data_IF_159500406968
#
_entry.id   IF_159500406968
#
_cell.length_a   1.000
_cell.length_b   1.000
_cell.length_c   1.000
_cell.angle_alpha   90.00
_cell.angle_beta   90.00
_cell.angle_gamma   90.00
#
_symmetry.space_group_name_H-M   'P 1'
#
loop_
_entity.id
_entity.type
_entity.pdbx_description
1 polymer ?
#
# COMPACT_ATOMS: atom_id res chain seq x y z
N UNK A 1 23.47 -2.85 -23.77
CA UNK A 1 22.92 -3.95 -22.67
C UNK A 1 21.89 -3.50 -21.93
N UNK A 2 22.04 -1.75 -21.88
CA UNK A 2 20.66 -1.05 -21.17
C UNK A 2 19.25 -1.90 -22.15
N UNK A 3 19.22 -1.80 -23.13
CA UNK A 3 18.15 -2.01 -23.45
C UNK A 3 17.27 -3.14 -23.28
N UNK A 4 18.37 -4.09 -23.31
CA UNK A 4 17.86 -5.66 -23.42
C UNK A 4 17.57 -5.71 -21.97
N UNK A 5 18.04 -4.99 -20.75
CA UNK A 5 17.68 -5.11 -19.70
C UNK A 5 16.09 -4.89 -19.63
N UNK A 6 16.40 -3.55 -19.91
CA UNK A 6 14.84 -3.00 -20.07
C UNK A 6 13.56 -3.75 -20.52
N UNK A 7 14.30 -4.17 -21.93
CA UNK A 7 12.97 -5.11 -22.38
C UNK A 7 12.63 -6.55 -22.40
N UNK A 8 13.32 -6.95 -21.33
CA UNK A 8 12.98 -8.16 -20.39
C UNK A 8 12.82 -8.01 -19.06
N UNK A 9 12.68 -6.66 -18.45
CA UNK A 9 11.93 -6.65 -17.40
C UNK A 9 10.34 -6.36 -17.93
N UNK A 10 10.31 -5.43 -18.87
CA UNK A 10 9.43 -5.26 -19.31
C UNK A 10 8.39 -6.48 -19.60
N UNK A 11 9.17 -7.64 -20.64
CA UNK A 11 8.50 -8.36 -20.88
C UNK A 11 8.07 -9.55 -19.69
N UNK A 12 8.74 -9.52 -18.52
CA UNK A 12 8.80 -10.07 -17.41
C UNK A 12 7.21 -9.81 -16.98
N UNK A 13 7.47 -8.22 -16.29
CA UNK A 13 6.08 -8.34 -15.68
C UNK A 13 5.12 -8.08 -16.61
N UNK A 14 4.93 -7.85 -18.20
CA UNK A 14 3.14 -8.18 -18.89
C UNK A 14 3.60 -9.68 -18.71
N UNK A 15 4.22 -10.58 -18.76
CA UNK A 15 3.65 -11.72 -18.39
C UNK A 15 3.48 -12.72 -17.02
N UNK A 16 3.50 -11.20 -16.27
CA UNK A 16 2.73 -11.64 -14.64
C UNK A 16 1.40 -11.10 -14.70
N UNK A 17 0.74 -12.36 -14.18
CA UNK A 17 -0.39 -12.09 -13.60
C UNK A 17 -0.85 -10.78 -12.77
N UNK A 18 -0.17 -10.66 -11.99
CA UNK A 18 0.17 -9.45 -10.75
C UNK A 18 -0.41 -7.83 -11.42
N UNK A 19 0.35 -8.13 -12.51
CA UNK A 19 0.21 -6.55 -13.33
C UNK A 19 -0.81 -6.48 -13.88
N UNK A 20 -1.36 -7.03 -14.38
CA UNK A 20 -3.24 -7.41 -14.82
C UNK A 20 -3.96 -7.00 -13.25
N UNK A 21 -3.70 -7.35 -12.36
CA UNK A 21 -4.54 -7.47 -11.55
C UNK A 21 -4.62 -5.75 -10.72
N UNK A 22 -3.11 -5.58 -10.57
CA UNK A 22 -2.96 -3.90 -10.46
C UNK A 22 -3.40 -3.12 -11.37
N UNK A 23 -3.53 -3.56 -12.38
CA UNK A 23 -3.92 -2.59 -13.66
C UNK A 23 -5.64 -2.61 -13.66
N UNK A 24 -6.06 -3.81 -13.70
CA UNK A 24 -7.78 -3.78 -13.02
C UNK A 24 -8.33 -3.22 -11.82
N UNK A 25 -7.84 -3.48 -11.22
CA UNK A 25 -8.07 -2.91 -9.82
C UNK A 25 -7.93 -1.53 -9.94
N UNK A 26 -6.58 -1.10 -10.18
CA UNK A 26 -6.50 0.37 -9.86
C UNK A 26 -7.74 1.34 -11.26
N UNK A 27 -8.00 0.48 -12.15
CA UNK A 27 -8.53 0.44 -13.28
C UNK A 27 -10.23 0.51 -12.93
N UNK A 28 -10.64 -0.36 -12.03
CA UNK A 28 -12.38 0.16 -11.51
C UNK A 28 -12.36 1.16 -10.50
N UNK A 29 -11.55 1.05 -9.65
CA UNK A 29 -10.86 1.75 -8.43
C UNK A 29 -11.11 3.47 -9.18
N UNK A 30 -10.42 4.02 -9.97
CA UNK A 30 -10.89 5.08 -10.51
C UNK A 30 -12.00 5.02 -11.20
N UNK A 31 -12.40 4.19 -11.99
CA UNK A 31 -13.70 4.26 -12.51
C UNK A 31 -14.92 4.43 -11.28
N UNK A 32 -15.03 3.79 -10.69
CA UNK A 32 -15.58 3.88 -9.40
C UNK A 32 -15.70 5.40 -8.76
N UNK A 33 -14.32 6.00 -8.52
CA UNK A 33 -14.81 7.34 -7.60
C UNK A 33 -14.90 8.58 -8.69
N UNK A 34 -14.87 8.35 -9.87
CA UNK A 34 -15.19 9.60 -10.84
C UNK A 34 -16.78 9.21 -11.45
N UNK A 35 -17.48 7.31 -11.03
CA UNK A 35 -18.85 7.63 -11.00
C UNK A 35 -19.18 8.09 -10.01
N UNK A 36 -19.15 8.15 -8.94
CA UNK A 36 -19.37 8.66 -7.87
C UNK A 36 -19.34 9.60 -7.43
N UNK A 37 -18.60 10.35 -7.99
CA UNK A 37 -18.49 11.71 -7.62
C UNK A 37 -19.72 12.53 -8.93
N UNK A 38 -19.64 11.65 -10.12
CA UNK A 38 -20.98 12.17 -11.22
C UNK A 38 -22.37 11.81 -10.51
N UNK A 39 -22.76 11.01 -9.82
CA UNK A 39 -23.79 10.97 -9.13
C UNK A 39 -24.38 9.63 -9.02
N UNK A 40 -23.71 8.34 -9.34
CA UNK A 40 -24.12 7.31 -9.80
C UNK A 40 -24.68 6.15 -8.24
N UNK A 41 -24.11 7.11 -7.28
CA UNK A 41 -24.74 6.82 -5.77
C UNK A 41 -25.52 7.84 -5.07
N UNK A 42 -25.86 8.69 -5.68
CA UNK A 42 -26.50 9.80 -5.30
C UNK A 42 -28.57 9.29 -4.49
N UNK A 43 -28.28 7.89 -5.00
CA UNK A 43 -29.47 7.26 -4.84
C UNK A 43 -29.72 6.68 -3.17
N UNK A 44 -28.47 6.24 -3.11
CA UNK A 44 -27.67 5.93 -1.83
C UNK A 44 -27.60 7.34 -0.76
N UNK A 45 -27.13 7.96 -0.97
CA UNK A 45 -26.50 9.13 -0.38
C UNK A 45 -26.76 10.47 0.18
N UNK A 46 -28.39 10.31 -0.35
CA UNK A 46 -29.20 11.84 -0.20
C UNK A 46 -28.50 13.27 -0.43
N UNK A 47 -27.38 13.27 -1.30
CA UNK A 47 -26.37 14.64 -1.54
C UNK A 47 -27.03 15.06 -2.62
N UNK A 48 -27.56 16.68 -2.13
CA UNK A 48 -28.68 17.81 -2.78
C UNK A 48 -27.17 17.98 -3.94
N UNK A 49 -27.61 18.36 -5.04
CA UNK A 49 -27.29 18.92 -6.46
C UNK A 49 -26.36 19.87 -5.93
N UNK A 50 -25.03 19.85 -6.26
CA UNK A 50 -23.74 20.29 -6.26
C UNK A 50 -23.56 21.62 -7.20
N UNK A 51 -23.75 22.33 -7.20
CA UNK A 51 -23.34 23.61 -8.52
C UNK A 51 -22.17 23.20 -8.80
N UNK A 52 -21.27 22.69 -8.61
CA UNK A 52 -19.59 22.58 -9.03
C UNK A 52 -20.12 21.50 -10.00
N UNK A 53 -19.01 21.50 -11.10
CA UNK A 53 -19.12 20.92 -12.21
C UNK A 53 -18.09 19.50 -11.93
N UNK A 54 -18.58 18.13 -11.88
CA UNK A 54 -17.21 17.01 -11.27
C UNK A 54 -16.36 16.83 -11.82
N UNK A 55 -16.42 16.81 -13.18
CA UNK A 55 -15.47 16.95 -14.31
C UNK A 55 -14.52 17.94 -14.91
N UNK A 56 -14.75 19.19 -13.76
CA UNK A 56 -14.06 20.40 -14.14
C UNK A 56 -12.19 20.16 -13.73
N UNK A 57 -11.26 20.96 -14.54
CA UNK A 57 -9.97 20.93 -14.76
C UNK A 57 -9.89 20.59 -12.84
N UNK A 58 -9.99 21.24 -12.53
CA UNK A 58 -9.78 21.11 -10.76
C UNK A 58 -10.57 19.78 -10.05
N UNK A 59 -11.36 19.24 -10.56
CA UNK A 59 -12.04 18.05 -9.85
C UNK A 59 -11.49 17.01 -10.68
N UNK A 60 -11.22 17.15 -12.21
CA UNK A 60 -10.46 15.95 -12.40
C UNK A 60 -9.04 15.35 -11.60
N UNK A 61 -8.58 16.96 -11.53
CA UNK A 61 -7.51 16.42 -10.68
C UNK A 61 -7.40 16.07 -8.91
N UNK A 62 -8.49 16.21 -8.51
CA UNK A 62 -8.53 15.07 -7.55
C UNK A 62 -8.97 13.82 -7.35
N UNK A 63 -10.13 13.73 -8.64
CA UNK A 63 -10.63 12.20 -9.23
C UNK A 63 -9.78 11.47 -9.83
N UNK A 64 -8.49 11.92 -10.29
CA UNK A 64 -7.39 10.97 -10.81
C UNK A 64 -5.62 11.19 -9.35
N UNK A 65 -6.13 12.27 -8.64
CA UNK A 65 -5.07 12.12 -7.96
C UNK A 65 -5.46 10.93 -6.50
N UNK A 66 -6.36 11.23 -6.23
CA UNK A 66 -6.82 9.62 -4.96
C UNK A 66 -6.95 8.47 -5.95
N UNK A 67 -6.93 7.84 -6.66
CA UNK A 67 -6.22 6.42 -6.97
C UNK A 67 -5.09 6.49 -7.31
N UNK A 68 -4.49 7.37 -8.12
CA UNK A 68 -3.02 7.52 -7.96
C UNK A 68 -1.59 7.76 -6.87
N UNK A 69 -2.43 8.50 -5.45
CA UNK A 69 -1.99 8.35 -4.73
C UNK A 69 -1.91 7.18 -3.34
N UNK A 70 -3.02 6.18 -3.99
CA UNK A 70 -3.21 4.92 -3.35
C UNK A 70 -2.32 3.85 -3.55
N UNK A 71 -1.53 4.33 -5.21
CA UNK A 71 -0.83 3.22 -5.64
C UNK A 71 0.32 3.49 -5.47
N UNK A 72 0.42 4.38 -4.71
CA UNK A 72 2.18 4.42 -3.84
C UNK A 72 2.55 3.20 -3.28
N UNK A 73 1.73 2.98 -2.46
CA UNK A 73 1.57 1.63 -1.56
C UNK A 73 2.03 -0.08 -2.50
N UNK A 74 2.04 0.19 -3.79
CA UNK A 74 2.13 -0.91 -4.56
C UNK A 74 3.77 -0.37 -5.29
N UNK A 75 4.77 0.76 -5.20
CA UNK A 75 5.43 0.81 -5.65
C UNK A 75 6.32 0.20 -5.01
N UNK A 76 6.55 -0.05 -3.82
CA UNK A 76 7.96 -1.35 -3.48
C UNK A 76 7.62 -2.75 -4.52
N UNK A 77 6.49 -3.02 -4.39
CA UNK A 77 6.20 -4.38 -5.25
C UNK A 77 6.41 -4.36 -6.55
N UNK A 78 6.58 -3.44 -7.51
CA UNK A 78 6.83 -3.03 -8.59
C UNK A 78 8.05 -2.38 -8.83
N UNK A 79 8.36 -1.34 -8.66
CA UNK A 79 9.59 -1.06 -8.80
C UNK A 79 10.68 -1.54 -7.69
N UNK A 80 10.60 -1.34 -6.53
CA UNK A 80 11.78 -2.43 -5.56
C UNK A 80 11.83 -3.32 -6.10
N UNK A 81 10.72 -4.07 -6.48
CA UNK A 81 10.95 -5.87 -6.82
C UNK A 81 11.67 -6.17 -8.02
N UNK A 82 12.24 -5.30 -9.18
CA UNK A 82 12.94 -5.43 -10.27
C UNK A 82 14.63 -5.36 -9.93
N UNK A 83 14.83 -4.38 -8.95
CA UNK A 83 16.29 -4.68 -8.46
C UNK A 83 16.20 -5.50 -7.35
N UNK A 84 15.14 -6.08 -6.40
CA UNK A 84 15.44 -6.99 -4.98
C UNK A 84 15.13 -8.39 -5.70
N UNK A 85 14.20 -8.66 -6.95
CA UNK A 85 14.51 -9.99 -7.25
C UNK A 85 15.87 -10.70 -7.96
N UNK A 86 16.65 -9.77 -8.25
CA UNK A 86 18.39 -10.10 -8.64
C UNK A 86 18.81 -10.81 -7.46
N UNK A 87 18.62 -10.05 -6.27
CA UNK A 87 19.18 -10.74 -4.96
C UNK A 87 18.28 -11.73 -4.61
N UNK A 88 16.90 -11.84 -4.09
CA UNK A 88 16.52 -12.83 -4.36
C UNK A 88 16.54 -14.16 -4.54
N UNK A 89 16.82 -14.44 -6.18
CA UNK A 89 17.03 -15.18 -7.24
C UNK A 89 18.31 -15.25 -6.98
N UNK A 90 19.17 -14.87 -6.40
CA UNK A 90 20.74 -15.30 -6.58
C UNK A 90 21.62 -14.55 -8.12
N UNK A 91 20.73 -14.40 -9.09
CA UNK A 91 21.12 -13.37 -10.22
C UNK A 91 21.71 -12.99 -10.65
N UNK A 92 22.39 -11.96 -9.43
CA UNK A 92 23.26 -10.55 -9.38
C UNK A 92 24.21 -11.73 -9.43
N UNK A 93 25.14 -12.83 -8.88
CA UNK A 93 26.23 -13.12 -9.09
C UNK A 93 26.67 -13.43 -10.59
N UNK A 94 25.55 -13.93 -11.36
CA UNK A 94 25.77 -13.87 -12.91
C UNK A 94 26.24 -12.62 -13.61
N UNK A 95 25.03 -11.91 -13.55
CA UNK A 95 24.66 -10.71 -14.03
C UNK A 95 25.86 -9.55 -13.66
N UNK A 96 26.70 -9.37 -12.63
CA UNK A 96 27.89 -8.61 -12.37
C UNK A 96 29.16 -8.92 -13.03
N UNK A 97 28.69 -10.28 -13.58
CA UNK A 97 30.10 -10.64 -14.58
C UNK A 97 30.21 -10.27 -15.68
N UNK A 98 28.91 -9.81 -16.51
CA UNK A 98 28.29 -9.39 -17.75
C UNK A 98 29.08 -8.01 -17.66
N UNK A 99 29.68 -7.58 -19.25
CA UNK A 99 30.05 -6.34 -19.23
C UNK A 99 29.47 -4.53 -19.42
N UNK A 100 28.85 -4.64 -18.84
CA UNK A 100 27.67 -3.98 -19.01
C UNK A 100 27.96 -2.50 -17.63
N UNK A 101 27.91 -1.21 -18.00
CA UNK A 101 27.71 -0.38 -17.19
C UNK A 101 27.05 0.10 -15.60
N UNK A 102 27.26 0.51 -14.29
CA UNK A 102 26.30 0.93 -13.70
C UNK A 102 25.58 1.72 -14.02
N UNK A 103 25.69 2.48 -14.85
CA UNK A 103 24.47 3.81 -15.53
C UNK A 103 23.36 2.54 -16.32
N UNK A 104 24.05 1.90 -17.09
CA UNK A 104 22.97 0.59 -18.03
C UNK A 104 22.51 -0.22 -17.00
N UNK A 105 22.65 -0.81 -16.34
CA UNK A 105 21.75 -1.35 -15.07
C UNK A 105 21.08 -0.76 -14.58
N UNK A 106 21.57 0.23 -13.63
CA UNK A 106 20.59 1.10 -12.52
C UNK A 106 19.70 1.43 -13.16
N UNK A 107 20.04 2.61 -14.54
CA UNK A 107 18.62 2.90 -15.25
C UNK A 107 18.03 2.07 -15.45
N UNK A 108 18.04 0.98 -16.35
CA UNK A 108 17.04 0.11 -16.89
C UNK A 108 16.69 -0.61 -16.03
N UNK A 109 17.20 -0.82 -14.80
CA UNK A 109 15.89 -1.44 -13.62
C UNK A 109 14.65 -0.56 -13.09
N UNK A 110 15.46 0.73 -12.93
CA UNK A 110 14.53 2.10 -12.45
C UNK A 110 13.57 2.23 -13.35
N UNK A 111 14.02 2.74 -14.63
CA UNK A 111 13.14 2.98 -15.71
C UNK A 111 11.81 2.02 -16.46
N UNK A 112 12.38 0.71 -15.84
CA UNK A 112 11.04 -0.70 -16.33
C UNK A 112 10.35 -0.15 -15.15
N UNK A 113 10.81 -0.64 -14.24
CA UNK A 113 9.98 -0.50 -13.12
C UNK A 113 8.59 0.74 -13.07
N UNK A 114 9.35 2.15 -13.12
CA UNK A 114 9.02 3.52 -13.64
C UNK A 114 7.96 2.72 -14.41
N UNK A 115 8.00 2.97 -15.73
CA UNK A 115 7.54 2.49 -16.86
C UNK A 115 5.87 1.41 -16.33
N UNK A 116 6.35 0.52 -15.87
CA UNK A 116 5.02 -0.32 -15.15
C UNK A 116 4.37 0.63 -14.67
N UNK A 117 4.84 1.28 -13.64
CA UNK A 117 3.66 1.85 -12.31
C UNK A 117 2.98 2.92 -13.95
N UNK A 118 3.53 3.46 -14.82
CA UNK A 118 3.33 4.39 -15.37
C UNK A 118 1.97 3.94 -16.13
N UNK A 119 2.15 2.34 -16.59
CA UNK A 119 1.09 2.21 -17.76
C UNK A 119 0.24 1.77 -16.65
N UNK A 120 0.27 1.56 -15.40
CA UNK A 120 -1.35 1.30 -14.49
C UNK A 120 -1.61 2.87 -14.08
N UNK A 121 -0.78 4.31 -13.87
CA UNK A 121 -1.78 4.96 -14.17
C UNK A 121 -2.71 6.21 -15.44
N UNK A 122 -1.65 5.39 -16.38
CA UNK A 122 -2.31 5.26 -17.58
C UNK A 122 -3.69 4.95 -17.40
N UNK A 123 -3.94 3.18 -17.12
CA UNK A 123 -5.00 2.89 -16.89
C UNK A 123 -6.21 3.67 -15.76
N UNK A 124 -5.69 4.32 -15.17
CA UNK A 124 -6.86 5.19 -14.10
C UNK A 124 -7.19 6.20 -14.92
N UNK A 125 -5.90 7.56 -15.49
CA UNK A 125 -6.22 7.82 -16.98
C UNK A 125 -7.50 7.97 -17.72
N UNK A 126 -7.87 6.67 -18.28
CA UNK A 126 -8.94 6.34 -18.55
C UNK A 126 -9.85 5.70 -17.45
N UNK A 127 -9.68 4.87 -16.86
CA UNK A 127 -10.55 4.81 -16.18
C UNK A 127 -11.90 6.05 -15.88
N UNK A 128 -10.92 6.76 -15.06
CA UNK A 128 -11.65 8.41 -14.39
C UNK A 128 -12.45 8.58 -16.00
N UNK A 129 -11.88 9.01 -16.34
CA UNK A 129 -12.60 9.30 -18.21
C UNK A 129 -13.44 8.56 -18.44
N UNK A 130 -13.60 7.72 -18.51
CA UNK A 130 -14.74 6.04 -18.65
C UNK A 130 -15.89 6.48 -17.32
N UNK A 131 -15.68 6.69 -16.58
CA UNK A 131 -16.68 6.72 -15.12
C UNK A 131 -17.40 8.02 -15.03
N UNK A 132 -17.23 9.19 -15.93
CA UNK A 132 -18.08 9.93 -15.89
C UNK A 132 -19.09 9.95 -16.99
N UNK A 133 -18.42 8.82 -17.85
CA UNK A 133 -20.00 8.80 -19.03
C UNK A 133 -21.12 7.32 -18.53
N UNK A 134 -20.98 6.69 -17.37
CA UNK A 134 -21.18 5.63 -16.87
C UNK A 134 -22.58 5.53 -17.68
N UNK A 135 -23.61 4.87 -17.46
CA UNK A 135 -25.13 4.98 -17.24
C UNK A 135 -25.65 5.32 -16.06
N UNK A 136 -26.40 6.22 -15.41
CA UNK A 136 -26.68 6.85 -14.53
C UNK A 136 -25.88 7.86 -13.98
N UNK A 137 -24.96 8.77 -14.72
CA UNK A 137 -24.00 9.56 -14.08
C UNK A 137 -25.26 10.78 -13.99
N UNK A 138 -25.40 11.70 -14.09
CA UNK A 138 -25.72 12.75 -13.14
C UNK A 138 -25.32 13.79 -14.85
N UNK A 139 -25.96 14.42 -15.76
CA UNK A 139 -25.65 14.47 -16.77
C UNK A 139 -25.82 16.67 -16.88
N UNK A 140 -26.11 16.85 -15.64
CA UNK A 140 -26.00 18.37 -15.49
C UNK A 140 -25.22 18.63 -14.69
N UNK A 141 -24.08 18.02 -14.44
CA UNK A 141 -22.91 18.23 -13.51
C UNK A 141 -21.70 17.78 -14.52
N UNK A 142 -21.98 17.25 -15.73
CA UNK A 142 -20.72 16.36 -16.10
C UNK A 142 -20.29 17.61 -17.55
N UNK A 143 -19.74 18.09 -17.76
CA UNK A 143 -19.27 18.47 -19.16
C UNK A 143 -18.64 17.58 -19.90
N UNK A 144 -18.34 17.96 -21.42
CA UNK A 144 -18.07 17.26 -22.11
C UNK A 144 -16.68 16.94 -22.02
N UNK A 145 -16.36 15.98 -22.57
CA UNK A 145 -14.89 15.48 -22.25
C UNK A 145 -13.47 16.44 -22.63
N UNK A 146 -12.81 16.90 -21.53
CA UNK A 146 -11.46 17.82 -22.03
C UNK A 146 -10.52 17.16 -21.96
N UNK A 147 -9.57 16.79 -23.15
CA UNK A 147 -8.45 16.17 -22.38
C UNK A 147 -7.37 17.18 -21.76
N UNK A 148 -7.53 18.54 -21.91
CA UNK A 148 -6.21 19.08 -21.00
C UNK A 148 -6.08 18.83 -19.53
N UNK A 149 -7.32 19.17 -19.09
CA UNK A 149 -7.75 18.49 -17.67
C UNK A 149 -7.11 17.81 -17.14
N UNK A 150 -7.22 16.38 -18.08
CA UNK A 150 -6.17 15.15 -18.09
C UNK A 150 -4.67 15.20 -17.88
N UNK A 151 -4.28 16.11 -19.00
CA UNK A 151 -2.87 15.98 -19.09
C UNK A 151 -2.44 17.28 -18.02
N UNK A 152 -2.83 18.15 -17.49
CA UNK A 152 -2.55 18.67 -16.87
C UNK A 152 -2.13 18.53 -15.90
N UNK A 153 -3.25 18.03 -14.87
CA UNK A 153 -3.31 16.90 -13.76
C UNK A 153 -1.96 16.01 -13.74
N UNK A 154 -2.14 14.92 -15.19
CA UNK A 154 -0.61 14.08 -15.01
C UNK A 154 0.62 14.32 -15.16
N UNK A 155 1.00 15.45 -15.96
CA UNK A 155 2.40 16.27 -16.03
C UNK A 155 2.45 16.73 -14.92
N UNK A 156 1.84 17.73 -14.31
CA UNK A 156 1.92 18.53 -13.72
C UNK A 156 2.13 18.26 -12.36
N UNK A 157 1.57 16.99 -11.83
CA UNK A 157 1.05 16.41 -10.87
C UNK A 157 1.69 15.15 -10.48
N UNK A 158 1.24 13.98 -11.46
CA UNK A 158 1.05 13.09 -11.06
C UNK A 158 2.38 12.16 -11.49
N UNK A 159 2.94 12.94 -12.33
CA UNK A 159 4.49 12.40 -13.13
C UNK A 159 5.40 12.80 -12.17
N UNK A 160 5.99 13.96 -11.47
CA UNK A 160 6.60 14.35 -11.10
C UNK A 160 6.46 13.43 -9.35
N UNK A 161 5.06 13.55 -9.15
CA UNK A 161 4.90 12.84 -8.12
C UNK A 161 5.76 11.15 -7.74
N UNK A 162 5.64 10.66 -8.95
CA UNK A 162 5.36 9.30 -9.30
C UNK A 162 7.46 9.04 -9.76
N UNK A 163 7.61 9.81 -10.10
CA UNK A 163 9.35 10.36 -10.05
C UNK A 163 9.56 10.29 -8.90
N UNK A 164 9.69 10.87 -8.07
CA UNK A 164 9.96 11.48 -7.12
C UNK A 164 10.28 10.02 -5.92
N UNK A 165 9.00 9.74 -5.80
CA UNK A 165 8.80 8.52 -4.94
C UNK A 165 9.66 7.49 -5.29
N UNK A 166 9.45 6.69 -6.62
CA UNK A 166 10.11 6.08 -7.13
C UNK A 166 11.76 5.82 -7.11
N UNK A 167 12.12 6.78 -6.91
CA UNK A 167 13.38 7.20 -6.68
C UNK A 167 14.04 7.12 -5.68
N UNK A 168 12.97 7.39 -4.47
CA UNK A 168 13.14 7.24 -3.21
C UNK A 168 13.18 5.83 -2.51
N UNK A 169 11.99 4.77 -3.29
CA UNK A 169 11.85 3.50 -2.90
C UNK A 169 12.87 3.09 -3.70
N UNK A 170 13.38 3.16 -5.49
CA UNK A 170 14.31 2.29 -5.44
C UNK A 170 15.75 2.49 -5.28
N UNK A 171 15.75 4.00 -3.97
CA UNK A 171 17.08 3.33 -3.52
C UNK A 171 17.00 3.02 -2.18
N UNK A 172 16.28 3.25 -1.58
CA UNK A 172 16.20 2.18 -0.39
C UNK A 172 16.14 0.79 -0.76
N UNK A 173 16.06 0.41 -1.44
CA UNK A 173 15.58 -0.97 -1.72
C UNK A 173 16.60 -1.21 -2.76
N UNK A 174 17.44 -0.95 -3.06
CA UNK A 174 19.07 -0.89 -3.94
C UNK A 174 20.00 -1.13 -2.94
N UNK A 175 19.91 -0.75 -1.69
CA UNK A 175 20.77 -0.35 -0.54
C UNK A 175 20.34 -1.31 0.46
N UNK A 176 19.67 -1.53 1.18
CA UNK A 176 19.23 -2.80 1.53
C UNK A 176 19.03 -3.97 0.97
N UNK A 177 18.91 -4.06 -0.50
CA UNK A 177 18.35 -5.59 -0.88
C UNK A 177 17.34 -6.03 -0.48
N UNK A 178 16.59 -5.41 0.12
CA UNK A 178 15.11 -6.30 0.86
C UNK A 178 14.00 -5.14 0.40
N UNK A 179 13.00 -5.86 -0.56
CA UNK A 179 11.67 -5.03 -0.77
C UNK A 179 10.75 -4.61 0.64
N UNK A 180 10.92 -5.26 1.54
CA UNK A 180 10.42 -5.19 2.77
C UNK A 180 10.55 -3.28 3.31
N UNK A 181 11.60 -3.26 3.45
CA UNK A 181 12.32 -1.80 3.83
C UNK A 181 11.78 -0.95 2.55
N UNK A 182 11.38 -1.04 1.20
CA UNK A 182 10.20 -0.39 0.25
C UNK A 182 8.61 0.05 0.75
N UNK A 183 8.53 -0.40 1.54
CA UNK A 183 7.08 -1.06 2.11
C UNK A 183 7.27 0.03 3.38
N UNK A 184 8.33 0.25 3.77
CA UNK A 184 8.11 0.68 5.08
C UNK A 184 8.82 2.40 4.83
N UNK A 185 9.50 2.40 3.52
CA UNK A 185 9.78 3.66 2.94
C UNK A 185 8.32 4.56 2.76
N UNK A 186 7.23 3.42 1.75
CA UNK A 186 6.51 4.06 1.56
C UNK A 186 5.35 4.89 3.16
N UNK A 187 5.28 3.81 4.22
CA UNK A 187 4.59 4.41 5.51
C UNK A 187 5.20 5.78 5.67
N UNK A 188 6.54 5.81 5.78
CA UNK A 188 7.31 7.25 6.32
C UNK A 188 6.84 8.43 5.59
N UNK A 189 7.20 7.77 4.13
CA UNK A 189 6.40 9.17 3.28
C UNK A 189 5.10 9.33 3.80
N UNK A 190 4.49 8.87 3.99
CA UNK A 190 2.66 9.05 3.76
C UNK A 190 2.84 9.29 5.37
N UNK A 191 3.39 9.67 6.41
CA UNK A 191 3.53 9.93 7.78
C UNK A 191 4.50 11.62 7.57
N UNK A 192 5.64 11.42 6.67
CA UNK A 192 5.98 12.58 6.57
C UNK A 192 5.16 14.15 5.77
N UNK A 193 4.77 13.70 5.15
CA UNK A 193 3.18 13.97 4.21
C UNK A 193 2.21 14.44 5.01
N UNK A 194 1.53 13.39 5.94
CA UNK A 194 0.27 13.95 6.91
C UNK A 194 0.95 14.97 7.96
N UNK A 195 2.42 14.58 8.20
CA UNK A 195 2.25 15.48 9.37
C UNK A 195 3.16 17.54 8.51
N UNK A 196 3.52 17.24 7.59
CA UNK A 196 3.57 18.43 6.71
C UNK A 196 2.22 19.19 6.97
N UNK A 197 1.35 18.82 6.18
CA UNK A 197 0.00 19.06 6.06
C UNK A 197 -0.78 19.60 7.29
N UNK A 198 -0.26 18.82 8.40
CA UNK A 198 -0.76 19.47 9.59
C UNK A 198 0.21 20.61 10.18
N UNK A 199 1.24 20.42 10.29
CA UNK A 199 2.00 21.57 10.85
C UNK A 199 2.20 23.02 10.03
N UNK A 200 1.58 22.86 8.76
CA UNK A 200 1.47 23.96 7.79
C UNK A 200 0.07 24.27 7.61
N UNK A 201 -1.12 23.48 8.41
CA UNK A 201 -2.47 23.73 8.40
C UNK A 201 -2.81 24.97 9.01
N UNK A 202 -1.68 25.99 9.64
CA UNK A 202 -1.55 27.49 9.58
C UNK A 202 -2.00 28.59 8.68
N UNK A 203 -2.99 29.13 8.33
CA UNK A 203 -3.12 30.29 7.07
C UNK A 203 -1.69 30.82 6.91
N UNK A 204 -1.20 31.20 7.66
CA UNK A 204 0.18 32.32 8.04
C UNK A 204 1.48 30.95 7.14
N UNK A 205 1.14 30.02 7.57
CA UNK A 205 1.96 29.01 6.55
C UNK A 205 2.11 28.51 5.22
N UNK A 206 1.05 29.13 4.52
CA UNK A 206 0.66 28.59 3.60
C UNK A 206 1.57 28.40 2.48
N UNK A 207 2.66 29.47 2.33
CA UNK A 207 3.35 29.72 1.05
C UNK A 207 4.79 28.25 1.20
N UNK A 208 4.94 28.49 2.55
CA UNK A 208 5.69 27.30 3.14
C UNK A 208 4.80 25.70 2.50
N UNK A 209 3.94 25.59 3.17
CA UNK A 209 2.62 24.45 2.61
C UNK A 209 3.19 24.37 1.31
N UNK A 210 2.69 25.35 0.54
CA UNK A 210 2.81 24.80 -1.24
C UNK A 210 4.06 24.47 -2.06
N UNK A 211 5.04 25.18 -0.93
CA UNK A 211 6.53 24.92 -1.35
C UNK A 211 6.82 23.10 -1.11
N UNK A 212 6.56 22.48 0.00
CA UNK A 212 7.05 21.77 0.58
C UNK A 212 6.03 20.63 0.82
N UNK A 213 5.29 20.68 0.38
CA UNK A 213 4.42 19.58 0.07
C UNK A 213 4.69 18.50 -1.14
N UNK A 214 4.71 17.67 -0.93
CA UNK A 214 5.25 16.38 -2.17
C UNK A 214 4.26 16.30 -2.97
N UNK A 215 3.17 16.45 -2.50
CA UNK A 215 1.81 16.04 -3.51
C UNK A 215 1.88 17.43 -4.77
N UNK A 216 1.95 18.63 -4.07
CA UNK A 216 1.92 19.78 -4.62
C UNK A 216 -0.03 19.71 -4.95
N UNK A 217 -0.63 19.36 -3.44
CA UNK A 217 -2.32 19.63 -4.13
C UNK A 217 -2.11 21.01 -2.88
N UNK A 218 -1.48 21.10 -2.29
CA UNK A 218 -1.23 22.57 -1.07
C UNK A 218 -0.99 23.37 -2.47
N UNK A 219 -0.33 23.60 -2.96
CA UNK A 219 0.71 24.48 -4.02
C UNK A 219 -0.78 24.74 -5.10
N UNK A 220 -1.64 24.05 -5.48
CA UNK A 220 -3.04 24.28 -6.67
C UNK A 220 -4.24 25.17 -5.61
N UNK A 221 -4.11 24.66 -4.40
CA UNK A 221 -5.00 24.85 -3.60
C UNK A 221 -4.62 26.81 -3.08
N UNK A 222 -3.70 26.86 -3.14
CA UNK A 222 -2.75 27.92 -2.62
C UNK A 222 -3.81 28.86 -4.00
N UNK A 223 -3.42 28.38 -5.21
CA UNK A 223 -4.24 29.87 -5.77
C UNK A 223 -5.51 29.35 -6.27
N UNK A 224 -5.98 28.54 -5.96
CA UNK A 224 -8.00 28.02 -6.05
C UNK A 224 -8.53 28.21 -5.16
N UNK A 225 -7.88 28.62 -3.98
CA UNK A 225 -8.67 28.95 -2.75
C UNK A 225 -10.05 29.65 -2.57
N UNK A 226 -9.33 30.84 -3.20
CA UNK A 226 -10.18 31.98 -3.92
C UNK A 226 -11.34 32.08 -5.13
N UNK A 227 -10.96 31.04 -5.88
CA UNK A 227 -12.00 30.72 -7.28
C UNK A 227 -13.14 30.96 -6.05
N UNK A 228 -14.18 31.29 -7.35
CA UNK A 228 -15.50 30.92 -7.55
C UNK A 228 -16.04 29.64 -7.91
N UNK A 229 -17.44 29.45 -7.84
CA UNK A 229 -17.60 28.09 -8.21
C UNK A 229 -17.54 28.31 -9.81
N UNK A 230 -17.96 28.92 -10.37
CA UNK A 230 -18.16 29.19 -12.17
C UNK A 230 -16.20 29.32 -12.25
N UNK A 231 -15.29 29.56 -11.43
CA UNK A 231 -13.80 29.80 -11.96
C UNK A 231 -13.18 28.45 -11.83
N UNK A 232 -13.65 27.88 -10.79
CA UNK A 232 -13.47 26.35 -10.49
C UNK A 232 -13.75 25.60 -11.54
N UNK A 233 -14.95 25.71 -12.27
CA UNK A 233 -15.62 24.66 -13.09
C UNK A 233 -15.05 25.16 -14.74
N UNK A 234 -14.30 26.44 -14.64
CA UNK A 234 -13.77 27.14 -16.33
C UNK A 234 -12.41 26.73 -16.18
N UNK A 235 -11.79 27.26 -15.02
CA UNK A 235 -10.06 27.30 -14.95
C UNK A 235 -8.92 26.33 -15.00
N UNK A 236 -8.27 26.37 -15.98
CA UNK A 236 -7.31 25.36 -15.75
C UNK A 236 -6.42 25.45 -14.58
N UNK A 237 -5.92 24.08 -14.49
CA UNK A 237 -4.85 24.55 -12.90
C UNK A 237 -3.43 25.35 -13.27
N UNK A 238 -3.53 26.35 -12.78
CA UNK A 238 -2.38 27.61 -12.87
C UNK A 238 -1.34 27.36 -12.74
N UNK A 239 -0.27 27.27 -13.55
CA UNK A 239 1.13 27.08 -14.06
C UNK A 239 2.06 28.58 -13.15
N UNK A 240 1.35 28.66 -11.54
CA UNK A 240 1.83 29.89 -11.21
C UNK A 240 3.49 29.25 -10.63
N UNK A 241 3.96 30.67 -10.38
CA UNK A 241 5.29 30.37 -9.83
C UNK A 241 5.76 29.47 -8.69
N UNK A 242 5.21 29.06 -7.58
CA UNK A 242 5.42 28.15 -6.14
C UNK A 242 4.55 26.78 -6.86
N UNK A 243 3.96 26.35 -8.49
CA UNK A 243 3.91 24.95 -8.78
C UNK A 243 5.12 24.47 -9.12
N UNK A 244 5.64 25.65 -9.84
CA UNK A 244 6.39 25.08 -10.90
C UNK A 244 7.84 25.06 -9.96
N UNK A 245 8.27 26.02 -9.06
CA UNK A 245 9.01 25.93 -7.59
C UNK A 245 9.21 24.66 -6.56
N UNK A 246 7.73 24.20 -6.24
CA UNK A 246 7.54 22.88 -6.28
C UNK A 246 8.28 21.43 -7.06
N UNK A 247 7.80 21.79 -7.85
CA UNK A 247 8.13 20.53 -9.14
C UNK A 247 9.80 20.48 -9.41
N UNK A 248 10.16 21.76 -9.52
CA UNK A 248 11.59 21.71 -9.22
C UNK A 248 12.56 20.67 -8.43
N UNK A 249 12.37 21.49 -6.64
CA UNK A 249 12.27 20.72 -5.77
C UNK A 249 12.31 19.66 -5.72
N UNK A 250 10.61 18.25 -6.03
CA UNK A 250 10.72 17.30 -5.86
C UNK A 250 11.78 16.75 -6.77
N UNK A 251 11.43 17.00 -7.85
CA UNK A 251 12.59 16.77 -9.26
C UNK A 251 13.80 16.56 -8.78
N UNK A 252 14.53 17.53 -8.17
CA UNK A 252 15.64 17.85 -8.36
C UNK A 252 16.34 16.86 -6.77
N UNK A 253 15.33 16.57 -5.88
CA UNK A 253 14.74 15.41 -4.98
C UNK A 253 15.59 14.32 -5.55
N UNK A 254 14.66 13.75 -6.03
CA UNK A 254 14.09 13.01 -6.94
C UNK A 254 15.33 12.17 -7.68
N UNK A 255 16.32 13.21 -8.09
CA UNK A 255 17.22 13.33 -9.36
C UNK A 255 18.84 12.91 -8.35
N UNK A 256 18.65 13.38 -7.27
CA UNK A 256 19.79 13.96 -6.47
C UNK A 256 19.77 11.88 -5.62
N UNK A 257 18.69 11.79 -5.60
CA UNK A 257 18.55 10.36 -4.53
C UNK A 257 19.26 9.33 -5.97
N UNK A 258 18.30 9.56 -6.75
CA UNK A 258 19.22 8.89 -8.11
C UNK A 258 20.64 8.87 -8.42
N UNK A 259 21.27 10.30 -8.40
CA UNK A 259 22.59 10.13 -8.36
C UNK A 259 23.52 9.84 -7.19
N UNK A 260 23.08 10.07 -6.14
CA UNK A 260 23.66 9.51 -4.54
C UNK A 260 23.49 7.55 -5.20
N UNK A 261 22.38 7.07 -5.83
CA UNK A 261 22.75 5.87 -5.63
C UNK A 261 23.78 5.25 -6.78
N UNK A 262 23.56 5.94 -7.45
CA UNK A 262 24.80 5.87 -8.59
C UNK A 262 25.91 5.69 -8.18
N UNK A 263 26.35 7.01 -7.58
CA UNK A 263 27.72 7.00 -6.61
C UNK A 263 28.20 6.44 -5.66
N UNK A 264 27.46 5.43 -5.02
CA UNK A 264 27.83 4.70 -4.15
C UNK A 264 27.21 2.69 -4.64
N UNK A 265 26.95 2.83 -5.10
CA UNK A 265 26.67 1.43 -6.03
C UNK A 265 27.83 1.07 -6.63
N UNK A 266 28.37 -0.19 -6.53
CA UNK A 266 28.83 -1.06 -6.90
C UNK A 266 28.46 -2.34 -6.86
N UNK A 267 29.49 -3.24 -8.05
CA UNK A 267 28.89 -4.50 -8.27
C UNK A 267 29.74 -5.55 -7.20
N UNK A 268 29.40 -5.61 -6.25
CA UNK A 268 29.55 -6.19 -4.67
C UNK A 268 28.65 -7.41 -4.59
N UNK A 269 29.30 -8.62 -4.76
CA UNK A 269 28.31 -9.67 -4.29
C UNK A 269 27.54 -9.34 -2.84
N UNK A 270 28.79 -9.15 -2.02
CA UNK A 270 27.95 -9.21 -0.72
C UNK A 270 27.21 -7.92 -0.41
N UNK A 271 26.65 -7.79 0.26
CA UNK A 271 25.55 -6.91 0.83
C UNK A 271 26.26 -5.61 1.47
N UNK A 272 25.95 -4.51 1.31
CA UNK A 272 26.33 -3.80 2.16
C UNK A 272 26.12 -3.38 3.76
N UNK A 273 26.94 -3.47 4.35
CA UNK A 273 26.82 -4.01 5.76
C UNK A 273 27.42 -2.68 6.82
N UNK A 274 26.47 -2.28 7.60
CA UNK A 274 27.18 -1.17 8.54
C UNK A 274 27.57 -1.75 9.26
N UNK A 275 28.41 -2.45 9.84
CA UNK A 275 29.59 -2.69 10.64
C UNK A 275 29.85 -1.76 11.57
N UNK A 276 29.79 -1.38 12.88
CA UNK A 276 30.56 -0.76 13.68
C UNK A 276 31.18 -1.84 14.01
N UNK A 277 31.61 -3.08 13.74
CA UNK A 277 32.37 -4.36 14.31
C UNK A 277 32.87 -5.18 13.95
N UNK A 278 34.14 -5.02 13.28
CA UNK A 278 34.56 -6.14 13.11
C UNK A 278 34.90 -7.41 13.90
N UNK A 279 34.03 -7.90 13.11
CA UNK A 279 33.99 -9.45 14.23
C UNK A 279 34.30 -10.37 12.62
N UNK A 280 35.70 -10.53 12.70
CA UNK A 280 36.70 -11.49 12.26
C UNK A 280 35.79 -12.72 11.85
N UNK A 281 35.43 -13.43 10.69
CA UNK A 281 33.85 -14.20 9.84
C UNK A 281 35.39 -15.51 10.21
N UNK A 282 35.53 -16.21 11.47
CA UNK A 282 35.75 -17.67 11.79
C UNK A 282 35.17 -18.77 10.70
N UNK A 283 35.74 -18.74 9.75
CA UNK A 283 35.53 -20.05 8.79
C UNK A 283 35.02 -21.26 9.80
N UNK A 284 34.10 -21.52 9.85
CA UNK A 284 33.41 -22.81 10.62
C UNK A 284 33.96 -24.06 9.47
N UNK A 285 35.37 -24.94 9.74
CA UNK A 285 35.20 -25.86 8.91
C UNK A 285 34.39 -27.15 9.36
N UNK A 286 33.53 -26.86 8.74
CA UNK A 286 32.62 -28.40 9.32
C UNK A 286 33.58 -29.56 9.52
N UNK A 287 34.03 -30.03 10.48
CA UNK A 287 34.72 -31.19 10.79
C UNK A 287 33.39 -32.99 10.71
N UNK A 288 33.49 -32.98 9.27
CA UNK A 288 32.43 -34.34 9.15
C UNK A 288 32.65 -35.56 9.87
N UNK A 289 34.08 -35.31 10.88
CA UNK A 289 34.05 -36.60 11.87
C UNK A 289 33.19 -36.52 12.93
N UNK A 290 32.10 -37.16 12.75
CA UNK A 290 31.31 -37.26 13.86
C UNK A 290 31.45 -38.69 13.65
N UNK A 291 31.44 -39.89 14.86
CA UNK A 291 31.22 -41.26 14.57
C UNK A 291 29.75 -41.61 14.71
N UNK A 292 29.68 -42.56 14.29
CA UNK A 292 28.23 -42.92 14.85
C UNK A 292 27.70 -43.31 15.62
N UNK A 293 27.22 -42.67 16.42
CA UNK A 293 26.37 -42.43 17.56
C UNK A 293 25.04 -42.94 17.43
N UNK A 294 25.19 -43.89 18.51
CA UNK A 294 23.12 -44.58 18.39
C UNK A 294 22.63 -43.63 19.05
N UNK A 295 21.97 -42.79 18.64
CA UNK A 295 20.98 -41.98 18.98
C UNK A 295 19.33 -43.01 19.24
N UNK A 296 19.17 -43.27 20.39
CA UNK A 296 18.25 -43.75 21.34
C UNK A 296 17.11 -42.95 21.00
N UNK A 297 16.58 -43.13 19.87
CA UNK A 297 15.29 -42.53 19.35
C UNK A 297 14.19 -43.09 19.98
N UNK A 298 13.48 -42.00 20.57
CA UNK A 298 12.17 -42.30 21.73
C UNK A 298 11.07 -42.67 20.61
N UNK A 299 10.15 -43.90 21.21
CA UNK A 299 9.59 -44.46 21.04
C UNK A 299 8.30 -43.06 21.05
N UNK A 300 8.20 -43.05 19.59
CA UNK A 300 6.35 -41.94 19.44
C UNK A 300 5.48 -42.75 19.85
N UNK A 301 4.52 -43.01 20.65
CA UNK A 301 3.02 -43.00 20.16
C UNK A 301 2.77 -42.01 19.78
N UNK A 302 1.90 -42.08 18.12
CA UNK A 302 1.42 -41.52 17.34
C UNK A 302 -0.68 -41.80 18.04
N UNK A 303 -0.55 -40.48 18.56
CA UNK A 303 -2.18 -40.21 18.76
C UNK A 303 -3.36 -40.01 17.48
N UNK A 304 -3.94 -40.83 17.03
CA UNK A 304 -4.84 -39.52 16.40
C UNK A 304 -5.88 -39.51 16.70
N UNK A 305 -6.31 -39.57 17.78
CA UNK A 305 -7.44 -39.00 18.41
C UNK A 305 -8.18 -37.15 17.83
N UNK A 306 -9.31 -37.06 17.53
CA UNK A 306 -10.15 -35.55 17.44
C UNK A 306 -8.98 -34.84 18.35
N UNK A 307 -9.28 -35.06 19.53
CA UNK A 307 -8.49 -33.90 20.42
C UNK A 307 -7.35 -33.46 20.05
N UNK A 308 -6.51 -34.62 19.79
CA UNK A 308 -5.17 -34.10 19.32
C UNK A 308 -5.20 -33.49 17.58
N UNK A 309 -6.14 -34.12 17.41
CA UNK A 309 -6.20 -33.12 15.52
C UNK A 309 -6.48 -31.70 16.13
N UNK A 310 -7.56 -31.21 16.54
CA UNK A 310 -8.01 -30.23 17.16
C UNK A 310 -6.75 -29.09 17.88
N UNK A 311 -6.18 -29.78 19.02
CA UNK A 311 -4.78 -29.07 19.40
C UNK A 311 -3.08 -29.06 18.17
N UNK A 312 -3.82 -30.18 17.22
CA UNK A 312 -2.83 -29.63 16.16
C UNK A 312 -3.15 -28.44 15.25
N UNK A 313 -4.60 -28.75 15.17
CA UNK A 313 -4.98 -27.41 13.94
C UNK A 313 -4.67 -26.24 14.80
N UNK A 314 -4.91 -25.76 16.09
CA UNK A 314 -4.67 -24.56 16.95
C UNK A 314 -3.13 -24.27 16.88
N UNK A 315 -2.28 -25.47 16.90
CA UNK A 315 -0.98 -25.04 17.06
C UNK A 315 -0.55 -24.66 15.81
N UNK A 316 -1.34 -25.20 14.69
CA UNK A 316 -0.21 -24.85 13.05
C UNK A 316 -0.94 -23.06 13.43
N UNK A 317 -2.54 -23.20 13.59
CA UNK A 317 -3.22 -21.49 13.45
C UNK A 317 -2.26 -20.35 14.27
N UNK A 318 -1.58 -20.78 15.49
CA UNK A 318 -0.77 -19.93 16.04
C UNK A 318 0.32 -20.12 14.98
N UNK A 319 0.90 -20.84 14.57
CA UNK A 319 2.32 -20.77 13.56
C UNK A 319 1.97 -19.83 12.54
N UNK A 320 0.87 -20.36 11.75
CA UNK A 320 0.37 -19.01 10.68
C UNK A 320 0.08 -17.83 11.32
N UNK A 321 -0.88 -17.67 12.01
CA UNK A 321 -0.89 -16.37 12.49
C UNK A 321 0.21 -15.26 13.34
N UNK A 322 1.90 -16.24 14.03
CA UNK A 322 2.46 -15.59 14.24
C UNK A 322 3.27 -15.12 12.91
N UNK A 323 3.18 -15.46 11.96
CA UNK A 323 4.07 -15.47 10.66
C UNK A 323 3.27 -14.10 9.55
N UNK A 324 1.66 -13.88 9.88
CA UNK A 324 1.39 -13.31 9.63
C UNK A 324 1.79 -11.49 9.87
N UNK A 325 1.37 -11.48 11.85
CA UNK A 325 2.31 -10.52 12.49
C UNK A 325 3.12 -9.66 12.37
N UNK A 326 4.54 -10.61 12.22
CA UNK A 326 5.87 -10.35 11.90
C UNK A 326 6.20 -10.54 10.83
N UNK A 327 5.20 -10.27 9.52
CA UNK A 327 5.45 -9.98 8.21
C UNK A 327 5.45 -8.45 8.11
N UNK A 328 6.19 -7.67 7.91
CA UNK A 328 6.36 -6.67 7.43
C UNK A 328 5.24 -5.86 6.30
N UNK A 329 4.91 -6.72 5.40
CA UNK A 329 3.82 -6.16 4.62
C UNK A 329 2.44 -5.93 5.78
N UNK A 330 2.41 -6.98 6.55
CA UNK A 330 0.96 -6.94 7.65
C UNK A 330 0.93 -5.56 8.29
N UNK A 331 2.63 -5.61 8.89
CA UNK A 331 2.87 -4.21 9.97
C UNK A 331 2.33 -2.93 9.07
N UNK A 332 3.09 -2.69 8.15
CA UNK A 332 2.62 -1.70 7.33
C UNK A 332 1.02 -1.34 6.79
N UNK A 333 0.41 -2.27 6.74
CA UNK A 333 -1.18 -1.82 6.51
C UNK A 333 -1.68 -1.85 7.42
N UNK A 334 -1.41 -2.17 8.30
CA UNK A 334 -1.73 -1.99 10.19
C UNK A 334 -1.39 -0.51 10.05
N UNK A 335 -0.16 0.01 9.97
CA UNK A 335 0.10 1.32 10.07
C UNK A 335 -0.67 2.26 9.31
N UNK A 336 -0.98 1.94 8.49
CA UNK A 336 -1.70 2.48 7.16
C UNK A 336 -2.91 2.50 8.21
N UNK A 337 -3.87 1.67 7.83
CA UNK A 337 -4.86 2.03 8.88
C UNK A 337 -5.39 2.87 9.52
N UNK A 338 -4.07 2.43 11.11
CA UNK A 338 -4.15 3.22 12.34
C UNK A 338 -4.36 4.68 11.77
N UNK A 339 -3.35 5.67 10.85
CA UNK A 339 -2.98 6.58 10.46
C UNK A 339 -4.46 7.14 9.91
N UNK A 340 -5.28 6.38 8.69
CA UNK A 340 -6.50 6.90 8.34
C UNK A 340 -7.52 6.58 8.81
N UNK A 341 -7.61 5.75 10.14
CA UNK A 341 -8.59 6.12 11.02
C UNK A 341 -8.20 7.22 12.02
N UNK A 342 -7.03 7.67 12.18
CA UNK A 342 -6.57 8.83 13.15
C UNK A 342 -7.41 10.42 12.50
N UNK A 343 -7.42 10.16 11.19
CA UNK A 343 -7.61 11.23 10.47
C UNK A 343 -8.96 11.18 9.97
N UNK A 344 -9.83 10.15 10.03
CA UNK A 344 -10.98 10.12 9.89
C UNK A 344 -11.59 10.46 11.53
N UNK A 345 -10.88 9.89 12.70
CA UNK A 345 -11.88 10.37 13.96
C UNK A 345 -11.16 11.66 14.07
N UNK A 346 -10.39 12.62 13.87
CA UNK A 346 -10.11 14.18 13.56
C UNK A 346 -11.28 14.81 13.01
N UNK A 347 -11.66 14.44 11.69
CA UNK A 347 -12.64 14.88 11.00
C UNK A 347 -13.84 14.91 11.13
N UNK A 348 -14.51 14.09 11.75
CA UNK A 348 -15.56 13.31 12.35
C UNK A 348 -15.84 14.20 13.60
N UNK A 349 -14.41 14.71 14.49
CA UNK A 349 -14.96 15.48 16.03
C UNK A 349 -15.51 17.04 15.62
N UNK A 350 -15.19 17.22 14.11
CA UNK A 350 -15.62 18.58 13.65
C UNK A 350 -16.02 18.75 12.85
N UNK A 351 -17.59 18.71 13.18
CA UNK A 351 -18.26 19.31 11.93
C UNK A 351 -18.63 20.51 11.48
N UNK A 352 -18.40 21.01 10.21
CA UNK A 352 -18.76 22.56 10.14
C UNK A 352 -18.15 23.47 11.22
N UNK A 353 -17.21 23.32 11.74
CA UNK A 353 -16.21 23.92 12.38
C UNK A 353 -16.93 23.84 14.10
N UNK A 354 -18.24 22.76 14.01
CA UNK A 354 -19.08 22.71 15.40
C UNK A 354 -18.10 21.58 16.11
N UNK A 355 -17.89 21.56 17.20
CA UNK A 355 -16.80 20.26 17.90
C UNK A 355 -17.96 19.52 18.72
N UNK A 356 -18.00 18.05 17.62
CA UNK A 356 -18.80 17.24 18.52
C UNK A 356 -18.59 16.29 19.47
N UNK A 357 -19.04 15.68 20.40
CA UNK A 357 -18.68 15.12 21.23
C UNK A 357 -18.26 13.20 20.76
N UNK A 358 -17.18 13.12 21.27
CA UNK A 358 -16.45 11.66 20.40
C UNK A 358 -17.49 10.13 20.83
N UNK A 359 -18.46 10.74 20.87
CA UNK A 359 -19.58 9.55 21.59
C UNK A 359 -19.32 7.98 20.53
N UNK A 360 -19.43 6.70 21.03
CA UNK A 360 -19.07 5.17 20.60
C UNK A 360 -19.34 5.52 19.12
N UNK A 361 -20.69 5.80 19.13
CA UNK A 361 -21.18 5.44 17.28
C UNK A 361 -20.60 6.11 16.61
N UNK A 362 -19.48 7.81 16.61
CA UNK A 362 -19.02 7.92 15.91
C UNK A 362 -17.33 7.40 15.98
N UNK A 363 -16.54 7.20 17.05
CA UNK A 363 -15.77 6.70 16.58
C UNK A 363 -16.38 5.01 16.00
N UNK A 364 -17.31 4.93 15.79
CA UNK A 364 -17.43 2.76 15.35
C UNK A 364 -17.75 3.37 13.97
N UNK A 365 -17.93 4.66 13.43
CA UNK A 365 -17.95 5.12 12.05
C UNK A 365 -16.80 5.70 11.83
N UNK A 366 -15.89 6.08 12.32
CA UNK A 366 -14.28 6.42 11.82
C UNK A 366 -13.65 4.72 11.15
N UNK A 367 -14.23 3.96 12.20
CA UNK A 367 -13.53 2.41 11.83
C UNK A 367 -14.14 2.31 10.68
N UNK A 368 -15.26 2.85 10.08
CA UNK A 368 -15.59 1.79 8.38
C UNK A 368 -14.17 2.14 7.70
N UNK A 369 -13.28 3.63 7.94
CA UNK A 369 -11.96 3.30 7.17
C UNK A 369 -11.16 1.96 7.02
N UNK A 370 -10.91 1.21 8.37
CA UNK A 370 -10.34 -0.08 8.39
C UNK A 370 -11.38 -1.21 7.65
N UNK A 371 -12.00 -1.03 6.96
CA UNK A 371 -12.89 -1.97 6.47
C UNK A 371 -12.19 -2.27 4.91
N UNK A 372 -11.96 -1.54 4.14
CA UNK A 372 -10.58 -1.75 3.12
C UNK A 372 -9.15 -2.47 3.71
N UNK A 373 -9.00 -2.18 4.78
CA UNK A 373 -7.57 -2.86 4.92
C UNK A 373 -7.36 -4.14 5.78
N UNK A 374 -9.01 -4.38 6.24
CA UNK A 374 -8.99 -5.66 7.07
C UNK A 374 -9.13 -6.30 5.35
N UNK A 375 -10.76 -6.34 4.40
CA UNK A 375 -10.44 -6.89 3.27
C UNK A 375 -9.12 -7.47 2.68
N UNK A 376 -8.60 -6.39 2.53
CA UNK A 376 -7.03 -6.41 1.74
C UNK A 376 -6.30 -7.48 2.20
N UNK A 377 -6.42 -7.14 3.10
CA UNK A 377 -5.45 -8.48 4.13
C UNK A 377 -5.74 -9.89 4.47
N UNK A 378 -6.78 -9.85 4.15
CA UNK A 378 -7.82 -11.06 4.82
C UNK A 378 -7.35 -11.78 3.09
N UNK A 379 -7.41 -11.14 1.65
CA UNK A 379 -7.21 -11.57 0.77
C UNK A 379 -5.50 -12.19 0.52
N UNK A 380 -4.94 -11.30 0.82
CA UNK A 380 -3.19 -11.06 0.55
C UNK A 380 -3.07 -11.91 1.79
N UNK A 381 -3.49 -12.20 2.93
CA UNK A 381 -2.76 -13.28 3.84
C UNK A 381 -3.07 -14.74 3.42
N UNK A 382 -4.15 -14.73 3.10
CA UNK A 382 -4.63 -16.18 2.99
C UNK A 382 -3.73 -17.04 1.43
N UNK A 383 -3.63 -15.56 0.48
CA UNK A 383 -2.67 -15.93 -0.81
C UNK A 383 -1.46 -16.56 -0.03
N UNK A 384 -0.76 -15.79 0.48
CA UNK A 384 0.52 -15.96 1.02
C UNK A 384 0.61 -17.65 2.02
N UNK A 385 -0.65 -17.68 2.37
CA UNK A 385 -0.36 -18.90 3.49
C UNK A 385 -0.51 -20.14 2.52
N UNK A 386 -1.33 -20.06 1.79
CA UNK A 386 -2.06 -20.88 0.71
C UNK A 386 -0.56 -21.41 0.01
N UNK A 387 0.23 -20.29 -0.37
CA UNK A 387 1.44 -20.87 -1.44
C UNK A 387 2.69 -20.81 -0.70
N UNK A 388 2.51 -20.62 0.38
CA UNK A 388 3.99 -20.39 1.44
C UNK A 388 4.89 -22.05 1.10
N UNK A 389 4.15 -23.15 1.45
CA UNK A 389 4.36 -24.25 1.59
C UNK A 389 5.55 -24.48 -0.10
N UNK A 390 4.61 -23.76 -1.04
CA UNK A 390 5.46 -23.85 -2.15
C UNK A 390 6.60 -23.16 -2.91
N UNK A 391 6.19 -21.44 -2.07
CA UNK A 391 7.07 -21.01 -2.78
C UNK A 391 8.61 -21.53 -1.57
N UNK A 392 8.85 -22.15 -0.88
CA UNK A 392 9.53 -22.59 -0.46
C UNK A 392 10.05 -23.89 -0.62
N UNK A 393 9.41 -24.75 -0.99
CA UNK A 393 9.74 -25.60 -2.06
C UNK A 393 9.85 -26.88 -0.59
N UNK A 394 8.50 -26.96 0.68
CA UNK A 394 8.52 -27.32 1.62
C UNK A 394 6.99 -28.13 1.08
N UNK A 395 6.37 -28.24 0.07
CA UNK A 395 5.11 -28.74 -0.21
C UNK A 395 5.29 -30.48 -0.11
N UNK A 396 6.18 -31.00 -0.94
CA UNK A 396 6.06 -32.51 -1.07
C UNK A 396 6.48 -32.79 0.57
N UNK A 397 6.96 -32.13 1.59
CA UNK A 397 7.40 -32.77 2.90
C UNK A 397 6.33 -32.68 3.91
N UNK A 398 5.24 -31.33 3.59
CA UNK A 398 3.78 -31.43 4.12
C UNK A 398 3.02 -32.36 3.99
N UNK A 399 3.35 -32.79 2.65
CA UNK A 399 1.81 -33.42 1.98
C UNK A 399 2.38 -34.99 2.05
N UNK A 400 3.40 -35.56 2.23
CA UNK A 400 3.81 -36.88 3.39
C UNK A 400 3.71 -37.02 4.82
N UNK A 401 2.81 -35.82 5.76
CA UNK A 401 3.07 -36.15 6.80
C UNK A 401 1.20 -36.80 7.09
N UNK A 402 0.53 -37.41 8.03
CA UNK A 402 -0.20 -37.98 8.35
C UNK A 402 -1.19 -37.51 8.78
N UNK A 403 -1.15 -35.50 8.28
CA UNK A 403 -2.43 -34.51 8.90
C UNK A 403 -3.48 -34.48 7.81
N UNK A 404 -4.52 -34.51 8.44
CA UNK A 404 -6.05 -34.61 7.18
C UNK A 404 -5.71 -32.72 6.97
N UNK A 405 -6.16 -32.95 5.32
CA UNK A 405 -6.08 -31.98 4.79
C UNK A 405 -6.88 -30.76 5.17
N UNK A 406 -8.31 -30.76 6.01
CA UNK A 406 -9.29 -30.49 6.78
C UNK A 406 -8.45 -29.19 7.98
N UNK A 407 -7.28 -29.92 8.46
CA UNK A 407 -6.82 -29.38 9.45
C UNK A 407 -5.55 -28.32 9.32
N UNK A 408 -4.78 -28.63 7.83
CA UNK A 408 -3.67 -27.80 7.14
C UNK A 408 -4.40 -26.48 6.34
N UNK A 409 -6.01 -26.19 6.16
CA UNK A 409 -6.74 -25.77 5.65
C UNK A 409 -7.46 -24.90 6.91
N UNK A 410 -8.28 -25.39 7.22
CA UNK A 410 -8.54 -25.20 8.91
C UNK A 410 -7.91 -24.12 9.64
N UNK A 411 -6.52 -24.61 10.32
CA UNK A 411 -5.48 -23.90 10.69
C UNK A 411 -5.08 -22.58 9.70
N UNK A 412 -5.23 -22.49 8.78
CA UNK A 412 -4.75 -21.34 7.91
C UNK A 412 -5.64 -20.21 8.21
N UNK A 413 -6.74 -21.00 7.81
CA UNK A 413 -8.42 -20.06 8.10
C UNK A 413 -8.40 -19.85 9.17
N UNK A 414 -8.17 -20.15 10.50
CA UNK A 414 -8.10 -19.78 11.85
C UNK A 414 -7.10 -18.70 11.90
N UNK A 415 -6.21 -18.59 11.68
CA UNK A 415 -5.22 -17.64 11.50
C UNK A 415 -5.41 -16.80 10.72
N UNK A 416 -6.74 -16.29 9.83
CA UNK A 416 -7.00 -14.89 9.28
C UNK A 416 -7.88 -15.23 10.32
N UNK A 417 -8.87 -15.53 10.61
CA UNK A 417 -9.97 -14.95 11.76
C UNK A 417 -9.04 -14.18 12.88
N UNK A 418 -8.08 -15.02 13.34
CA UNK A 418 -7.14 -14.40 14.55
C UNK A 418 -6.80 -13.03 14.02
N UNK A 419 -6.19 -12.65 12.44
CA UNK A 419 -5.63 -11.59 12.21
C UNK A 419 -6.88 -10.59 12.16
N UNK A 420 -7.79 -10.65 11.63
CA UNK A 420 -9.23 -9.79 11.49
C UNK A 420 -9.44 -9.83 12.69
N UNK A 421 -9.31 -10.38 14.03
CA UNK A 421 -9.86 -10.07 15.39
C UNK A 421 -9.09 -9.21 15.70
N UNK A 422 -7.78 -9.39 15.63
CA UNK A 422 -6.66 -8.05 15.65
C UNK A 422 -6.97 -6.38 15.71
N UNK A 423 -7.21 -6.79 13.77
CA UNK A 423 -7.53 -5.20 13.38
C UNK A 423 -8.85 -4.92 13.98
N UNK A 424 -9.65 -5.76 14.70
CA UNK A 424 -11.04 -5.21 14.60
C UNK A 424 -10.78 -4.34 16.09
N UNK A 425 -9.77 -5.43 17.15
CA UNK A 425 -9.62 -4.53 18.48
C UNK A 425 -8.87 -3.37 18.33
N UNK A 426 -7.97 -3.18 17.42
CA UNK A 426 -7.18 -2.00 16.88
C UNK A 426 -8.59 -0.63 16.12
N UNK A 427 -9.45 -0.85 15.92
CA UNK A 427 -10.37 0.08 15.75
C UNK A 427 -10.57 0.65 17.08
N UNK A 428 -11.29 -0.55 18.12
CA UNK A 428 -11.91 -0.19 19.39
C UNK A 428 -10.91 0.26 20.40
N UNK A 429 -9.17 0.15 20.07
CA UNK A 429 -8.10 0.33 20.81
C UNK A 429 -8.33 1.98 20.69
N UNK A 430 -8.18 2.40 19.16
CA UNK A 430 -8.08 3.53 18.72
C UNK A 430 -8.76 4.63 19.13
N UNK A 431 -10.03 3.83 18.80
CA UNK A 431 -11.61 5.09 19.07
C UNK A 431 -11.64 5.23 20.66
N UNK A 432 -11.41 4.06 21.69
CA UNK A 432 -11.03 4.87 22.84
C UNK A 432 -10.12 5.56 23.04
N UNK A 433 -9.03 5.35 22.96
CA UNK A 433 -7.84 6.27 22.89
C UNK A 433 -8.20 7.64 22.58
N UNK A 434 -8.60 8.03 21.19
CA UNK A 434 -9.36 9.47 20.77
C UNK A 434 -10.17 9.86 21.89
N UNK A 435 -10.80 8.76 22.13
CA UNK A 435 -12.18 9.75 22.93
C UNK A 435 -11.29 9.64 24.43
N UNK A 436 -10.13 9.37 25.30
CA UNK A 436 -9.71 9.93 26.41
C UNK A 436 -9.00 11.17 25.87
N UNK A 437 -8.43 11.14 25.00
CA UNK A 437 -7.56 12.45 24.49
C UNK A 437 -7.77 13.47 24.53
N UNK A 438 -9.68 13.31 24.20
CA UNK A 438 -10.70 14.28 23.78
C UNK A 438 -11.39 15.01 25.17
N UNK A 439 -10.94 14.05 26.12
CA UNK A 439 -11.82 14.31 27.32
C UNK A 439 -13.26 13.72 27.40
N UNK A 440 -13.43 12.86 26.76
CA UNK A 440 -14.51 12.02 26.92
C UNK A 440 -14.58 10.90 27.62
N UNK A 441 -15.17 10.01 28.67
CA UNK A 441 -14.59 9.16 29.52
C UNK A 441 -15.86 8.46 29.84
N UNK A 442 -17.38 8.37 28.47
CA UNK A 442 -18.47 7.31 28.83
C UNK A 442 -18.37 6.46 27.60
N UNK A 443 -17.18 5.12 27.79
CA UNK A 443 -17.37 4.91 27.06
C UNK A 443 -18.84 3.08 26.77
N UNK A 444 -19.03 3.58 26.31
CA UNK A 444 -19.71 2.13 26.13
C UNK A 444 -19.43 1.00 25.32
N UNK A 445 -18.34 -0.29 26.40
CA UNK A 445 -17.85 -0.75 25.51
C UNK A 445 -18.34 -1.86 25.34
N UNK A 446 -19.89 -1.68 25.48
CA UNK A 446 -21.24 -3.29 24.79
C UNK A 446 -21.60 -3.19 23.44
N UNK A 447 -21.61 -1.51 23.05
CA UNK A 447 -21.37 -1.29 21.42
C UNK A 447 -20.46 -1.71 20.94
N UNK A 448 -18.91 -1.39 21.29
CA UNK A 448 -17.99 -1.67 20.40
C UNK A 448 -18.05 -3.10 19.99
N UNK A 449 -17.74 -4.07 20.89
CA UNK A 449 -18.11 -5.35 21.06
C UNK A 449 -19.10 -5.69 20.09
N UNK A 450 -20.35 -5.77 20.38
CA UNK A 450 -21.38 -5.73 19.27
C UNK A 450 -21.36 -5.25 18.21
N UNK A 451 -20.73 -4.52 17.73
CA UNK A 451 -20.42 -3.86 16.58
C UNK A 451 -19.32 -4.39 16.03
N UNK A 452 -18.30 -4.47 16.69
CA UNK A 452 -17.11 -5.13 15.87
C UNK A 452 -17.20 -6.40 15.77
N UNK A 453 -17.30 -7.51 17.26
CA UNK A 453 -16.91 -8.71 17.24
C UNK A 453 -18.38 -9.36 16.85
N UNK A 454 -19.54 -9.00 16.85
CA UNK A 454 -21.11 -9.81 16.38
C UNK A 454 -20.95 -9.51 15.29
N UNK A 455 -21.43 -8.02 14.72
CA UNK A 455 -21.72 -7.56 12.81
C UNK A 455 -20.57 -7.71 12.17
N UNK A 456 -19.48 -6.75 12.72
CA UNK A 456 -18.55 -6.80 11.72
C UNK A 456 -17.60 -8.17 11.15
N UNK A 457 -17.59 -8.79 12.31
CA UNK A 457 -16.42 -9.83 12.13
C UNK A 457 -17.40 -11.20 11.56
N UNK A 458 -18.85 -11.54 11.84
CA UNK A 458 -19.48 -12.11 10.65
C UNK A 458 -19.10 -11.80 8.97
N UNK A 459 -19.44 -10.64 8.92
CA UNK A 459 -19.05 -10.19 7.42
C UNK A 459 -17.54 -10.66 7.13
N UNK A 460 -16.81 -10.54 7.77
CA UNK A 460 -15.28 -10.82 7.31
C UNK A 460 -14.58 -11.88 7.84
N UNK A 461 -15.53 -12.82 8.20
CA UNK A 461 -15.52 -14.48 7.97
C UNK A 461 -15.86 -14.50 6.63
N UNK A 462 -17.19 -14.41 6.10
CA UNK A 462 -17.55 -14.40 5.15
C UNK A 462 -16.62 -13.99 3.98
N UNK A 463 -15.50 -13.03 4.08
CA UNK A 463 -14.74 -12.84 3.06
C UNK A 463 -13.61 -13.58 3.14
N UNK A 464 -13.45 -14.32 4.62
CA UNK A 464 -12.14 -15.04 4.77
C UNK A 464 -12.35 -16.27 4.27
N UNK A 465 -13.67 -17.03 3.99
CA UNK A 465 -14.30 -18.05 3.58
C UNK A 465 -13.81 -18.14 1.97
N UNK A 466 -14.61 -16.86 1.36
CA UNK A 466 -14.43 -16.45 -0.01
C UNK A 466 -13.60 -16.30 -0.82
N UNK A 467 -12.40 -15.81 0.40
CA UNK A 467 -10.72 -16.25 0.46
C UNK A 467 -9.92 -17.59 0.16
N UNK A 468 -10.66 -18.35 -0.12
CA UNK A 468 -9.99 -20.02 0.20
C UNK A 468 -10.36 -20.69 -0.87
N UNK A 469 -11.86 -20.23 -1.44
CA UNK A 469 -12.28 -20.61 -2.37
C UNK A 469 -11.90 -20.29 -3.80
N UNK A 470 -11.05 -19.51 -3.96
CA UNK A 470 -10.26 -19.25 -4.84
C UNK A 470 -8.90 -19.39 -5.33
#
# INVERSE_FOLDING_TARGET
>A
MFLNIFLNEIKYWFNRPAYYLYAIVFFIIGMLVSSASAGIFDAITLSTGSSKIVNSPLAVLGVFAAPASILIFFYPSIIGSTISRDYESEMHTILYSYPFSKIQYLAAKFLSGFFIVNTVILAIFIAVSLGFILPGTNQDIVNPFDLKSYTDAYFIVILPNLFFYSSIIFGVVTFTRNVYVGFISVIIIVIIEALLEGLFSNPDNRFIAALFDPSGLSASNYYTRYWTVSEQNELYLPLGELIIYNRLIFISLGSLVLFSIYRIFSFSQNAFTFSFSNKDSKRLTKSNFGGITKINLPKLNLDFSLKNDLKKLWNLSNIDFQYIIRNWSFISIVILALLFNLIGLSELGNVFGTPTYPRTWKMLQAGASFSLFINVSTFLFAANLLHRSRTSNINQLIDTTPTPNWILLGSKFLAIVKMQLVLLSLIMISGILFQIYSGYYDFEIGHYLYELIILSLISYIIWALLSFLI
#
